data_IF_180901939896
#
_entry.id   IF_180901939896
#
_cell.length_a   1.000
_cell.length_b   1.000
_cell.length_c   1.000
_cell.angle_alpha   90.00
_cell.angle_beta   90.00
_cell.angle_gamma   90.00
#
_symmetry.space_group_name_H-M   'P 1'
#
loop_
_entity.id
_entity.type
_entity.pdbx_description
1 polymer ?
#
# COMPACT_ATOMS: atom_id res chain seq x y z
N UNK A 1 2.52 -4.08 1.63
CA UNK A 1 2.66 -2.78 0.83
C UNK A 1 1.21 -2.58 0.26
N UNK A 2 1.01 -0.85 -0.17
CA UNK A 2 0.26 -0.37 -0.50
C UNK A 2 0.18 0.65 -1.88
N UNK A 3 -0.75 0.36 -3.13
CA UNK A 3 -0.86 1.04 -3.95
C UNK A 3 -2.44 2.53 -4.50
N UNK A 4 -1.82 3.08 -4.64
CA UNK A 4 -3.32 3.82 -5.02
C UNK A 4 -3.03 4.40 -6.36
N UNK A 5 -3.89 3.82 -7.33
CA UNK A 5 -3.77 4.56 -9.05
C UNK A 5 -4.92 4.74 -9.34
N UNK A 6 -4.93 5.31 -10.72
CA UNK A 6 -6.23 5.51 -11.78
C UNK A 6 -6.58 4.50 -12.31
N UNK A 7 -7.05 4.12 -13.20
CA UNK A 7 -7.53 3.40 -14.10
C UNK A 7 -6.77 3.06 -15.23
N UNK A 8 -6.24 4.31 -15.42
CA UNK A 8 -5.51 4.07 -17.22
C UNK A 8 -3.74 3.55 -16.69
N UNK A 9 -3.65 3.41 -15.03
CA UNK A 9 -2.32 3.03 -14.97
C UNK A 9 -2.02 1.78 -14.71
N UNK A 10 -0.89 1.18 -15.13
CA UNK A 10 -0.37 -0.38 -14.78
C UNK A 10 -0.20 -0.25 -13.54
N UNK A 11 -0.22 -1.67 -12.81
CA UNK A 11 0.30 -1.72 -11.41
C UNK A 11 2.02 -1.17 -11.50
N UNK A 12 2.34 -0.68 -10.49
CA UNK A 12 3.87 -1.05 -10.03
C UNK A 12 4.32 -1.81 -8.39
N UNK A 13 3.42 -3.01 -7.82
CA UNK A 13 3.30 -3.61 -6.98
C UNK A 13 4.40 -4.71 -7.60
N UNK A 14 4.71 -5.23 -8.22
CA UNK A 14 5.08 -5.83 -8.78
C UNK A 14 6.82 -5.79 -8.54
N UNK A 15 7.01 -4.64 -9.29
CA UNK A 15 8.17 -4.13 -8.85
C UNK A 15 8.67 -3.32 -7.33
N UNK A 16 7.74 -2.99 -6.75
CA UNK A 16 7.87 -2.14 -5.38
C UNK A 16 8.17 -4.31 -4.60
N UNK A 17 7.62 -4.98 -5.02
CA UNK A 17 7.62 -6.53 -4.21
C UNK A 17 9.04 -7.14 -4.57
N UNK A 18 9.87 -7.25 -5.99
CA UNK A 18 10.80 -7.46 -5.71
C UNK A 18 12.05 -6.65 -5.54
N UNK A 19 11.96 -5.52 -4.98
CA UNK A 19 12.69 -4.00 -4.39
C UNK A 19 12.84 -4.54 -2.66
N UNK A 20 11.76 -4.89 -2.90
CA UNK A 20 11.59 -4.96 -1.09
C UNK A 20 12.03 -6.07 -0.39
N UNK A 21 11.85 -7.49 -1.25
CA UNK A 21 12.43 -8.45 -1.13
C UNK A 21 14.14 -8.77 -1.41
N UNK A 22 14.15 -7.86 -2.55
CA UNK A 22 16.25 -7.12 -2.79
C UNK A 22 16.76 -6.43 -1.68
N UNK A 23 15.65 -5.63 -0.81
CA UNK A 23 16.01 -4.69 0.86
C UNK A 23 15.99 -5.96 1.98
N UNK A 24 15.54 -7.28 1.72
CA UNK A 24 15.61 -8.08 2.50
C UNK A 24 13.98 -8.11 3.17
N UNK A 25 12.93 -7.37 2.65
CA UNK A 25 11.94 -7.83 3.23
C UNK A 25 10.90 -8.70 3.26
N UNK A 26 10.33 -9.53 3.48
CA UNK A 26 8.91 -10.96 2.98
C UNK A 26 7.88 -9.84 2.78
N UNK A 27 6.93 -9.44 1.66
CA UNK A 27 6.10 -9.06 2.06
C UNK A 27 5.09 -10.00 2.11
N UNK A 28 3.99 -9.95 3.09
CA UNK A 28 2.76 -10.62 3.57
C UNK A 28 1.59 -10.42 3.27
N UNK A 29 1.42 -8.94 2.79
CA UNK A 29 0.32 -8.29 2.12
C UNK A 29 0.62 -7.59 1.29
N UNK A 30 -0.56 -7.37 0.44
CA UNK A 30 -0.54 -6.27 -0.60
C UNK A 30 -2.34 -5.50 -0.75
N UNK A 31 -2.39 -4.23 -1.03
CA UNK A 31 -3.47 -3.60 -0.77
C UNK A 31 -3.25 -2.98 -2.40
N UNK A 32 -4.36 -2.55 -2.79
CA UNK A 32 -4.73 -1.71 -4.50
C UNK A 32 -5.92 -1.04 -4.51
N UNK A 33 -5.91 0.35 -4.44
CA UNK A 33 -7.20 0.93 -4.94
C UNK A 33 -7.36 1.78 -6.38
N UNK A 34 -8.19 1.96 -6.47
CA UNK A 34 -8.48 2.42 -8.33
C UNK A 34 -9.50 3.51 -8.34
N UNK A 35 -8.46 4.77 -7.40
CA UNK A 35 -9.17 5.91 -7.41
C UNK A 35 -8.16 7.28 -7.42
N UNK A 36 -8.35 8.64 -7.50
CA UNK A 36 -7.49 9.65 -7.32
C UNK A 36 -7.09 9.82 -5.68
N UNK A 37 -5.72 9.49 -4.96
CA UNK A 37 -5.82 9.69 -3.93
C UNK A 37 -6.18 10.94 -2.99
N UNK A 38 -6.97 10.01 -1.91
CA UNK A 38 -7.22 11.04 -0.67
C UNK A 38 -6.36 11.98 -0.06
N UNK A 39 -6.54 13.37 0.25
CA UNK A 39 -5.82 13.96 0.99
C UNK A 39 -5.49 13.59 2.42
N UNK A 40 -6.08 12.86 2.75
CA UNK A 40 -5.82 12.16 4.40
C UNK A 40 -5.22 11.06 4.34
N UNK A 41 -5.50 10.25 3.82
CA UNK A 41 -4.66 9.16 3.83
C UNK A 41 -3.91 8.43 2.97
N UNK A 42 -4.06 8.93 1.53
CA UNK A 42 -4.13 8.41 0.35
C UNK A 42 -4.96 7.67 -0.20
N UNK A 43 -5.68 6.96 0.76
CA UNK A 43 -6.43 5.90 0.38
C UNK A 43 -7.83 6.56 1.13
N UNK A 44 -9.09 6.12 0.83
CA UNK A 44 -10.44 6.20 1.32
C UNK A 44 -9.98 5.93 2.75
N UNK A 45 -11.06 6.28 3.55
CA UNK A 45 -11.42 6.20 4.89
C UNK A 45 -11.54 4.57 5.49
N UNK A 46 -12.35 3.82 4.16
CA UNK A 46 -13.11 2.34 4.59
C UNK A 46 -11.70 1.52 3.82
N UNK A 47 -10.72 1.81 3.59
CA UNK A 47 -9.54 1.12 3.06
C UNK A 47 -8.73 1.42 4.06
N UNK A 48 -8.77 2.50 4.33
CA UNK A 48 -7.82 2.87 5.72
C UNK A 48 -7.96 1.92 6.80
N UNK A 49 -9.76 1.63 7.36
CA UNK A 49 -9.81 1.13 8.54
C UNK A 49 -9.75 -0.32 8.38
N UNK A 50 -10.02 -0.66 6.95
CA UNK A 50 -9.31 -2.61 6.97
C UNK A 50 -8.14 -2.52 7.18
N UNK A 51 -7.27 -1.89 6.45
CA UNK A 51 -5.80 -1.96 6.41
C UNK A 51 -5.39 -2.05 7.79
N UNK A 52 -5.74 -1.61 8.80
CA UNK A 52 -5.45 -0.85 10.23
C UNK A 52 -5.79 -2.02 10.57
N UNK A 53 -7.17 -2.70 10.72
CA UNK A 53 -7.37 -4.08 11.34
C UNK A 53 -6.44 -5.14 10.69
N UNK A 54 -6.01 -5.30 8.80
CA UNK A 54 -4.84 -6.29 8.66
C UNK A 54 -3.82 -6.18 10.00
N UNK A 55 -3.24 -4.54 10.16
CA UNK A 55 -1.79 -4.15 10.78
C UNK A 55 -2.03 -4.98 11.79
N UNK A 56 -3.37 -4.63 12.72
CA UNK A 56 -3.53 -5.09 13.97
C UNK A 56 -3.46 -6.85 14.49
N UNK A 57 -3.81 -7.56 13.28
CA UNK A 57 -3.87 -8.93 13.11
C UNK A 57 -2.11 -9.98 12.62
N UNK A 58 -2.20 -8.78 11.93
CA UNK A 58 -0.49 -9.72 11.05
C UNK A 58 0.41 -9.09 11.58
N UNK A 59 0.37 -7.71 12.40
CA UNK A 59 1.46 -7.22 13.05
C UNK A 59 2.47 -6.96 12.35
N UNK A 60 2.71 -6.32 11.30
CA UNK A 60 4.09 -6.08 10.00
C UNK A 60 4.86 -5.83 10.85
N UNK A 61 5.91 -5.37 10.53
CA UNK A 61 7.02 -4.47 10.88
C UNK A 61 7.25 -3.54 10.32
N UNK A 62 7.12 -3.25 9.02
CA UNK A 62 6.82 -2.41 8.21
C UNK A 62 5.72 -2.11 7.65
N UNK A 63 5.17 -0.87 6.67
CA UNK A 63 4.54 -0.46 6.13
C UNK A 63 4.90 0.17 4.54
N UNK A 64 4.64 -0.45 3.68
CA UNK A 64 5.90 0.62 2.40
C UNK A 64 3.98 1.02 1.83
N UNK A 65 4.38 2.05 1.40
CA UNK A 65 3.42 2.98 0.38
C UNK A 65 3.97 2.97 -0.53
N UNK A 66 3.54 2.67 -2.09
CA UNK A 66 4.00 3.19 -3.42
C UNK A 66 4.05 4.99 -3.80
N UNK A 67 2.54 5.24 -3.34
CA UNK A 67 2.73 6.68 -3.38
C UNK A 67 3.09 7.40 -2.39
N UNK A 68 3.51 8.75 -2.72
CA UNK A 68 4.19 9.62 -1.44
C UNK A 68 2.88 10.38 -0.82
N UNK A 69 3.08 10.05 0.84
CA UNK A 69 2.49 10.37 1.34
C UNK A 69 2.28 11.92 1.87
N UNK A 70 1.57 13.00 1.52
CA UNK A 70 2.00 14.45 2.34
C UNK A 70 2.31 14.29 3.69
N UNK A 71 2.93 15.17 4.53
CA UNK A 71 3.37 14.99 5.51
C UNK A 71 1.27 16.09 6.60
#
# INVERSE_FOLDING_TARGET
MIEVKSHKQSTKLNELIKLSEAAGYRVIMTFQQNRNPDSSFCIGKGKAKEIAEKIKELHPIKVIFYNQLKP
#
